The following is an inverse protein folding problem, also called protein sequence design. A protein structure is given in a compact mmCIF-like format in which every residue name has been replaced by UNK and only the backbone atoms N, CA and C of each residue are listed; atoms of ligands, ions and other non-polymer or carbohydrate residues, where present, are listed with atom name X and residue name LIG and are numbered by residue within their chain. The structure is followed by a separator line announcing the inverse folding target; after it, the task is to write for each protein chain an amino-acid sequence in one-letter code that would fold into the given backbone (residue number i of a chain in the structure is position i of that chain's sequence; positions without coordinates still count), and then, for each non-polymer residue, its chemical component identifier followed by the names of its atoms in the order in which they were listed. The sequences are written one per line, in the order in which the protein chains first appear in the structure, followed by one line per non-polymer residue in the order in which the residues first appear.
data_IF_378174301535
#
_entry.id   IF_378174301535
#
_cell.length_a   1.000
_cell.length_b   1.000
_cell.length_c   1.000
_cell.angle_alpha   90.00
_cell.angle_beta   90.00
_cell.angle_gamma   90.00
#
_symmetry.space_group_name_H-M   'P 1'
#
loop_
_entity.id
_entity.type
_entity.pdbx_description
1 polymer ?
#
# COMPACT_ATOMS: atom_id res chain seq x y z
N UNK A 1 21.96 -23.44 -25.92
CA UNK A 1 20.75 -23.90 -25.46
C UNK A 1 19.91 -23.28 -24.44
N UNK A 2 19.19 -22.68 -25.08
CA UNK A 2 18.47 -21.33 -24.44
C UNK A 2 17.04 -22.14 -23.94
N UNK A 3 17.12 -22.80 -22.13
CA UNK A 3 15.85 -23.48 -21.60
C UNK A 3 15.24 -22.26 -21.38
N UNK A 4 13.71 -22.59 -21.51
CA UNK A 4 12.52 -21.23 -21.32
C UNK A 4 13.10 -21.12 -20.04
N UNK A 5 12.99 -19.40 -19.94
CA UNK A 5 11.88 -18.55 -18.96
C UNK A 5 11.13 -17.51 -19.41
N UNK A 6 10.34 -18.32 -20.39
CA UNK A 6 9.24 -17.24 -21.42
C UNK A 6 7.88 -18.25 -20.59
N UNK A 7 6.83 -17.36 -19.98
CA UNK A 7 5.93 -17.57 -18.75
C UNK A 7 5.87 -17.95 -17.45
N UNK A 8 6.51 -17.04 -16.40
CA UNK A 8 5.86 -16.97 -15.64
C UNK A 8 4.62 -16.03 -15.31
N UNK A 9 3.35 -16.39 -15.58
CA UNK A 9 2.21 -15.76 -15.84
C UNK A 9 2.51 -14.47 -14.60
N UNK A 10 2.23 -13.35 -15.47
CA UNK A 10 2.68 -12.00 -14.60
C UNK A 10 1.07 -11.76 -14.30
N UNK A 11 0.87 -11.30 -13.27
CA UNK A 11 0.09 -11.65 -12.34
C UNK A 11 -0.37 -10.38 -12.14
N UNK A 12 -1.74 -9.44 -12.16
CA UNK A 12 -1.70 -8.19 -11.39
C UNK A 12 -1.79 -8.32 -10.40
N UNK A 13 -1.99 -9.11 -9.45
CA UNK A 13 -2.25 -9.11 -7.59
C UNK A 13 -1.93 -10.37 -7.58
N UNK A 14 -0.52 -10.43 -6.65
CA UNK A 14 0.00 -11.90 -6.12
C UNK A 14 -0.80 -12.32 -5.01
N UNK A 15 -1.33 -11.62 -3.75
CA UNK A 15 -1.68 -11.65 -2.78
C UNK A 15 -3.37 -10.90 -2.48
N UNK A 16 -3.87 -11.40 -1.55
CA UNK A 16 -5.39 -10.41 -0.87
C UNK A 16 -5.29 -11.10 0.21
N UNK A 17 -5.27 -10.34 0.89
CA UNK A 17 -5.09 -10.46 2.81
C UNK A 17 -6.50 -9.39 3.01
N UNK A 18 -7.24 -10.55 4.34
CA UNK A 18 -8.20 -9.81 5.07
C UNK A 18 -7.86 -10.23 6.77
N UNK A 19 -7.65 -9.07 7.26
CA UNK A 19 -6.98 -9.44 8.35
C UNK A 19 -7.97 -8.13 9.60
N UNK A 20 -7.99 -8.56 11.02
CA UNK A 20 -9.25 -7.53 12.03
C UNK A 20 -8.27 -7.87 13.08
N UNK A 21 -8.55 -6.40 13.93
CA UNK A 21 -8.04 -6.28 14.92
C UNK A 21 -9.09 -5.04 16.09
N UNK A 22 -8.72 -6.11 17.06
CA UNK A 22 -9.98 -6.19 18.17
C UNK A 22 -9.55 -5.37 19.62
N UNK A 23 -7.78 -5.03 19.52
CA UNK A 23 -7.59 -4.35 20.47
C UNK A 23 -5.89 -3.92 20.05
N UNK A 24 -5.43 -3.11 20.62
CA UNK A 24 -4.16 -3.10 20.49
C UNK A 24 -2.68 -4.67 20.99
N UNK A 25 -2.42 -4.67 19.81
CA UNK A 25 -1.64 -5.99 20.07
C UNK A 25 -2.58 -7.60 19.73
N UNK A 26 -3.53 -7.11 18.85
CA UNK A 26 -4.75 -8.20 18.79
C UNK A 26 -4.95 -8.01 17.57
N UNK A 27 -4.04 -8.66 16.78
CA UNK A 27 -4.13 -8.61 15.27
C UNK A 27 -3.96 -9.85 14.58
N UNK A 28 -4.66 -10.32 13.37
CA UNK A 28 -4.59 -11.55 13.01
C UNK A 28 -5.08 -11.63 11.50
N UNK A 29 -4.53 -12.52 10.98
CA UNK A 29 -5.13 -12.94 9.45
C UNK A 29 -6.16 -13.59 9.61
N UNK A 30 -7.61 -12.94 8.76
CA UNK A 30 -8.52 -13.78 9.00
C UNK A 30 -9.06 -14.74 7.80
N UNK A 31 -8.51 -13.96 6.53
CA UNK A 31 -8.42 -14.54 5.18
C UNK A 31 -6.62 -13.80 4.50
N UNK A 32 -6.51 -15.05 3.75
CA UNK A 32 -5.59 -14.95 2.77
C UNK A 32 -5.86 -15.93 1.04
N UNK A 33 -4.99 -15.30 0.34
CA UNK A 33 -5.19 -16.19 -0.99
C UNK A 33 -4.00 -15.70 -1.69
N UNK A 34 -3.51 -16.15 -2.48
CA UNK A 34 -3.52 -17.32 -2.31
C UNK A 34 -3.00 -18.13 -1.34
N UNK A 35 -4.14 -19.38 -0.72
CA UNK A 35 -3.28 -20.10 0.72
C UNK A 35 -1.77 -20.15 0.78
N UNK A 36 -0.92 -19.75 1.74
CA UNK A 36 0.26 -20.28 2.21
C UNK A 36 0.48 -22.04 1.34
N UNK A 37 1.57 -21.54 0.09
CA UNK A 37 2.30 -22.71 -0.24
C UNK A 37 3.47 -22.88 0.20
N UNK A 38 4.53 -23.93 0.49
CA UNK A 38 5.72 -24.04 1.21
C UNK A 38 6.71 -23.02 0.02
N UNK A 39 6.41 -23.20 -1.39
CA UNK A 39 6.76 -22.44 -2.28
C UNK A 39 6.97 -20.59 -2.49
N UNK A 40 6.25 -20.17 -2.08
CA UNK A 40 5.58 -18.63 -2.32
C UNK A 40 6.53 -18.19 -1.44
N UNK A 41 6.93 -16.74 -1.96
CA UNK A 41 7.96 -15.81 -0.88
C UNK A 41 7.18 -15.34 -0.26
N UNK A 42 6.42 -15.37 0.85
CA UNK A 42 5.15 -15.09 1.63
C UNK A 42 5.99 -14.06 1.85
N UNK A 43 5.11 -12.73 2.09
CA UNK A 43 5.61 -11.38 3.13
C UNK A 43 5.18 -11.66 4.83
N UNK A 44 6.09 -12.16 5.52
CA UNK A 44 6.05 -12.77 6.82
C UNK A 44 5.43 -11.55 7.49
N UNK A 45 5.82 -10.46 7.17
CA UNK A 45 5.20 -8.94 8.29
C UNK A 45 4.44 -8.13 7.63
N UNK A 46 3.47 -8.91 6.37
CA UNK A 46 2.42 -8.08 6.26
C UNK A 46 1.59 -7.40 7.00
N UNK A 47 1.03 -7.94 8.28
CA UNK A 47 -0.10 -7.54 9.41
C UNK A 47 0.33 -6.37 9.75
N UNK A 48 1.98 -6.10 10.02
CA UNK A 48 2.30 -5.30 10.37
C UNK A 48 1.97 -3.87 9.65
N UNK A 49 1.66 -3.91 8.49
CA UNK A 49 1.40 -2.72 7.52
C UNK A 49 0.14 -2.69 7.55
N UNK A 50 -0.95 -3.44 7.52
CA UNK A 50 -2.15 -3.32 6.91
C UNK A 50 -3.06 -2.48 7.51
N UNK A 51 -2.85 -2.26 8.69
CA UNK A 51 -3.11 -1.24 10.21
C UNK A 51 -2.78 0.30 10.40
N UNK A 52 -2.82 0.95 9.62
CA UNK A 52 -2.08 2.24 9.77
C UNK A 52 -2.59 3.12 11.09
N UNK A 53 -0.91 4.05 11.43
CA UNK A 53 -1.78 4.41 12.67
C UNK A 53 -2.54 5.57 12.33
N UNK A 54 -3.81 5.46 13.42
CA UNK A 54 -4.90 6.30 13.56
C UNK A 54 -5.04 6.92 14.93
N UNK A 55 -5.24 8.43 15.14
CA UNK A 55 -5.62 8.67 16.39
C UNK A 55 -7.07 8.20 17.13
N UNK A 56 -6.63 7.62 17.75
CA UNK A 56 -8.41 6.89 18.93
C UNK A 56 -9.78 7.37 18.33
N UNK A 57 -10.67 6.32 18.41
CA UNK A 57 -12.17 5.99 17.70
C UNK A 57 -13.06 7.17 18.25
N UNK A 58 -13.48 7.47 17.34
CA UNK A 58 -15.00 7.86 17.30
C UNK A 58 -15.29 8.90 19.01
N UNK A 59 -14.76 10.29 18.55
CA UNK A 59 -15.52 11.34 19.42
C UNK A 59 -17.03 11.53 18.37
N UNK A 60 -18.38 11.18 19.99
CA UNK A 60 -19.70 11.56 19.22
C UNK A 60 -20.37 10.00 18.54
N UNK A 61 -19.84 9.66 18.50
CA UNK A 61 -20.30 8.29 18.52
C UNK A 61 -20.89 7.74 17.19
N UNK A 62 -20.19 8.37 16.17
CA UNK A 62 -20.05 7.38 14.94
C UNK A 62 -18.99 7.03 14.46
N UNK A 63 -19.01 6.30 13.41
CA UNK A 63 -17.79 5.36 13.57
C UNK A 63 -16.90 6.05 12.38
N UNK A 64 -15.39 6.24 12.66
CA UNK A 64 -14.86 7.00 12.11
C UNK A 64 -14.61 6.56 10.39
N UNK A 65 -14.22 7.49 9.44
CA UNK A 65 -14.02 7.03 8.36
C UNK A 65 -13.00 5.64 8.12
N UNK A 66 -13.26 4.97 6.78
CA UNK A 66 -12.40 4.22 6.04
C UNK A 66 -11.16 4.57 5.88
N UNK A 67 -9.53 3.97 6.27
CA UNK A 67 -8.77 4.82 6.30
C UNK A 67 -7.92 4.14 5.18
N UNK A 68 -7.57 5.02 4.56
CA UNK A 68 -5.99 3.90 3.26
C UNK A 68 -5.25 4.19 3.58
N UNK A 69 -4.86 2.95 2.83
CA UNK A 69 -3.01 2.98 3.29
C UNK A 69 -2.30 1.83 2.24
N UNK A 70 -0.70 2.44 1.71
CA UNK A 70 -0.15 1.84 0.57
C UNK A 70 0.88 1.76 1.34
N UNK A 71 2.06 0.59 1.21
CA UNK A 71 3.34 0.61 1.71
C UNK A 71 3.85 -0.47 0.62
N UNK A 72 5.24 -0.33 0.88
CA UNK A 72 6.37 -0.96 0.04
C UNK A 72 6.92 -1.94 0.69
N UNK A 73 6.91 -3.50 0.49
CA UNK A 73 8.01 -4.20 0.89
C UNK A 73 9.08 -4.64 -0.13
N UNK A 74 9.94 -5.10 0.39
CA UNK A 74 11.62 -5.19 -0.26
C UNK A 74 11.14 -7.00 -0.09
N UNK A 75 11.28 -7.79 -1.20
CA UNK A 75 11.64 -8.77 -0.88
C UNK A 75 12.78 -10.15 -1.08
N UNK A 76 13.41 -10.55 -0.50
CA UNK A 76 14.79 -10.71 -0.68
C UNK A 76 15.89 -10.71 -1.72
N UNK A 77 15.09 -10.95 -2.54
CA UNK A 77 15.92 -10.36 -3.97
C UNK A 77 16.19 -9.04 -4.65
N UNK A 78 15.12 -8.27 -3.67
CA UNK A 78 15.07 -7.14 -3.46
C UNK A 78 14.33 -6.15 -4.15
N UNK A 79 13.62 -6.75 -5.31
CA UNK A 79 12.06 -6.44 -6.04
C UNK A 79 10.81 -5.93 -4.67
N UNK A 80 10.43 -4.90 -5.38
CA UNK A 80 9.30 -4.21 -5.11
C UNK A 80 8.08 -4.91 -4.72
N UNK A 81 7.57 -5.15 -3.36
CA UNK A 81 6.36 -5.82 -3.09
C UNK A 81 5.05 -4.42 -2.99
N UNK A 82 4.03 -3.73 -3.56
CA UNK A 82 3.27 -2.76 -3.61
C UNK A 82 2.33 -3.39 -2.68
N UNK A 83 1.97 -2.91 -1.43
CA UNK A 83 0.59 -3.16 -0.75
C UNK A 83 -0.26 -1.52 -0.84
N UNK A 84 -1.64 -2.50 -1.03
CA UNK A 84 -2.86 -1.25 -1.02
C UNK A 84 -3.32 -1.80 0.09
N UNK A 85 -3.95 -0.82 1.15
CA UNK A 85 -5.08 -1.44 1.81
C UNK A 85 -6.16 -0.55 2.56
N UNK A 86 -6.96 -1.02 2.61
CA UNK A 86 -8.11 -0.08 3.30
C UNK A 86 -8.42 -0.33 4.47
N UNK A 87 -9.03 0.23 5.64
CA UNK A 87 -8.95 -0.26 7.10
C UNK A 87 -10.63 0.47 7.74
N UNK A 88 -11.49 -0.22 7.92
CA UNK A 88 -12.31 0.17 8.92
C UNK A 88 -13.03 -0.26 9.61
N UNK A 89 -14.06 0.37 10.73
CA UNK A 89 -14.35 -0.23 11.57
C UNK A 89 -15.75 -0.89 11.14
N UNK A 90 -15.56 -2.32 11.86
CA UNK A 90 -16.83 -3.00 11.76
C UNK A 90 -17.57 -3.47 13.35
N UNK A 91 -19.05 -3.85 13.07
CA UNK A 91 -19.56 -4.04 14.16
C UNK A 91 -20.01 -5.48 14.52
N UNK A 92 -18.77 -5.90 15.77
CA UNK A 92 -19.62 -7.40 15.93
C UNK A 92 -20.55 -7.44 16.77
N UNK A 93 -21.52 -7.86 16.70
CA UNK A 93 -22.63 -8.16 17.18
C UNK A 93 -23.05 -6.67 18.27
N UNK A 94 -24.96 -7.01 17.94
CA UNK A 94 -25.06 -5.62 18.79
C UNK A 94 -25.28 -6.02 20.62
N UNK A 95 -25.12 -7.27 20.83
CA UNK A 95 -24.94 -7.52 22.19
C UNK A 95 -23.78 -7.23 22.61
N UNK A 96 -22.31 -7.17 21.93
CA UNK A 96 -21.05 -6.57 23.00
C UNK A 96 -21.08 -5.49 22.05
N UNK A 97 -20.89 -4.01 22.33
CA UNK A 97 -20.01 -2.91 21.79
C UNK A 97 -18.95 -2.82 21.60
N UNK A 98 -17.95 -4.11 21.34
CA UNK A 98 -17.09 -4.28 20.73
C UNK A 98 -16.53 -3.72 19.53
N UNK A 99 -15.69 -2.77 19.30
CA UNK A 99 -15.45 -2.09 17.90
C UNK A 99 -13.97 -3.12 17.22
N UNK A 100 -14.35 -3.54 16.35
CA UNK A 100 -12.84 -4.74 15.44
C UNK A 100 -13.00 -3.89 14.39
N UNK A 101 -11.65 -3.08 14.08
CA UNK A 101 -10.85 -2.87 13.12
C UNK A 101 -10.82 -4.16 11.81
N UNK A 102 -10.99 -3.55 10.41
CA UNK A 102 -11.25 -5.05 9.32
C UNK A 102 -10.22 -4.22 8.52
N UNK A 103 -9.37 -4.98 7.69
CA UNK A 103 -8.58 -4.35 6.95
C UNK A 103 -8.10 -5.10 5.51
N UNK A 104 -8.68 -5.33 4.39
CA UNK A 104 -8.48 -5.52 3.62
C UNK A 104 -7.19 -5.00 2.27
N UNK A 105 -6.41 -6.00 1.69
CA UNK A 105 -5.18 -5.29 1.57
C UNK A 105 -4.65 -6.01 0.20
N UNK A 106 -4.64 -5.77 -1.16
CA UNK A 106 -4.19 -6.34 -2.25
C UNK A 106 -2.48 -6.05 -1.61
N UNK A 107 -1.87 -7.19 -2.39
CA UNK A 107 -0.55 -6.87 -2.93
C UNK A 107 0.06 -7.55 -3.97
N UNK A 108 0.53 -6.25 -4.85
CA UNK A 108 0.93 -6.63 -6.76
C UNK A 108 2.52 -5.93 -6.57
N UNK A 109 3.45 -6.72 -7.33
CA UNK A 109 4.33 -7.03 -8.11
C UNK A 109 4.24 -4.92 -8.83
N UNK A 110 3.50 -4.36 -9.17
CA UNK A 110 3.03 -3.52 -9.76
C UNK A 110 2.24 -1.86 -9.36
N UNK A 111 2.83 -0.89 -9.44
CA UNK A 111 2.51 0.18 -8.63
C UNK A 111 0.93 0.77 -9.04
N UNK A 112 0.14 0.04 -9.02
CA UNK A 112 -1.18 -0.14 -9.15
C UNK A 112 -1.64 0.78 -7.78
N UNK A 113 -1.23 1.72 -7.33
CA UNK A 113 -2.03 1.61 -5.76
C UNK A 113 -3.47 2.14 -5.70
N UNK A 114 -3.55 3.48 -6.45
CA UNK A 114 -4.76 4.14 -6.87
C UNK A 114 -6.02 3.30 -7.29
N UNK A 115 -5.69 2.52 -8.43
CA UNK A 115 -6.62 1.99 -8.67
C UNK A 115 -6.93 0.92 -8.04
N UNK A 116 -5.95 -0.31 -7.24
CA UNK A 116 -6.40 -1.08 -6.45
C UNK A 116 -7.01 -0.70 -5.12
N UNK A 117 -6.61 0.26 -4.59
CA UNK A 117 -7.61 1.12 -3.35
C UNK A 117 -8.90 1.36 -4.14
N UNK A 118 -8.95 2.16 -5.22
CA UNK A 118 -10.40 2.38 -5.84
C UNK A 118 -11.44 1.01 -5.85
N UNK A 119 -10.51 -0.23 -6.08
CA UNK A 119 -11.13 -1.77 -6.11
C UNK A 119 -11.29 -2.19 -5.01
N UNK A 120 -10.41 -2.06 -3.72
CA UNK A 120 -11.25 -2.27 -2.67
C UNK A 120 -12.17 -1.99 -1.74
N UNK A 121 -12.45 -0.22 -1.97
CA UNK A 121 -13.48 0.27 -1.52
C UNK A 121 -15.15 -0.21 -2.28
N UNK A 122 -14.86 -0.97 -3.28
CA UNK A 122 -15.95 -1.42 -4.47
C UNK A 122 -15.73 -2.80 -3.42
N UNK A 123 -15.25 -3.87 -3.65
CA UNK A 123 -15.51 -4.90 -2.68
C UNK A 123 -15.66 -5.10 -1.65
N UNK A 124 -15.36 -4.21 -0.40
CA UNK A 124 -15.85 -3.79 0.79
C UNK A 124 -17.36 -3.78 1.27
N UNK A 125 -17.65 -2.61 -0.06
CA UNK A 125 -19.24 -2.49 -0.29
C UNK A 125 -19.63 -3.70 -0.76
N UNK A 126 -19.57 -4.44 -1.92
CA UNK A 126 -20.19 -5.24 -2.03
C UNK A 126 -19.81 -6.73 -1.35
N UNK A 127 -18.82 -6.62 -0.31
CA UNK A 127 -18.77 -7.55 1.21
C UNK A 127 -19.93 -7.18 2.36
N UNK A 128 -20.24 -5.88 2.28
CA UNK A 128 -21.40 -5.39 2.86
C UNK A 128 -23.09 -5.93 2.42
N UNK A 129 -22.75 -6.07 1.18
CA UNK A 129 -24.05 -6.47 0.13
C UNK A 129 -24.32 -7.68 0.22
N UNK A 130 -23.30 -8.60 0.09
CA UNK A 130 -23.36 -10.19 0.55
C UNK A 130 -23.86 -10.28 1.85
N UNK A 131 -23.14 -10.14 3.01
CA UNK A 131 -23.66 -10.41 4.48
C UNK A 131 -25.00 -10.34 4.58
N UNK A 132 -25.90 -8.85 3.70
CA UNK A 132 -27.41 -8.99 4.02
C UNK A 132 -28.29 -9.80 2.68
N UNK A 133 -27.54 -10.41 1.64
CA UNK A 133 -27.62 -11.43 0.97
C UNK A 133 -27.20 -12.71 0.33
N UNK A 134 -27.75 -13.67 1.25
CA UNK A 134 -26.86 -14.79 1.18
C UNK A 134 -26.89 -15.67 0.28
N UNK A 135 -27.74 -15.45 -1.28
CA UNK A 135 -27.36 -16.43 -2.61
C UNK A 135 -26.51 -15.30 -3.55
N UNK A 136 -25.60 -14.05 -3.03
CA UNK A 136 -25.08 -13.58 -3.47
C UNK A 136 -23.74 -13.22 -3.33
N UNK A 137 -23.12 -13.87 -4.29
CA UNK A 137 -21.50 -14.59 -4.50
C UNK A 137 -20.79 -13.00 -5.47
N UNK A 138 -20.68 -12.18 -4.77
CA UNK A 138 -20.25 -11.10 -5.51
C UNK A 138 -18.96 -10.63 -5.31
N UNK A 139 -18.60 -10.65 -4.15
CA UNK A 139 -17.36 -10.77 -3.58
C UNK A 139 -15.97 -12.03 -3.99
N UNK A 140 -16.46 -13.09 -4.39
CA UNK A 140 -15.25 -14.03 -4.91
C UNK A 140 -15.25 -13.83 -6.57
N UNK A 141 -16.76 -13.74 -7.20
CA UNK A 141 -16.59 -13.67 -8.69
C UNK A 141 -15.57 -12.22 -9.03
N UNK A 142 -15.55 -11.37 -8.48
CA UNK A 142 -14.65 -9.91 -8.16
C UNK A 142 -13.25 -10.71 -8.09
N UNK A 143 -12.74 -11.22 -6.74
CA UNK A 143 -11.88 -11.55 -6.70
C UNK A 143 -11.39 -12.22 -7.80
N UNK A 144 -12.49 -13.51 -8.10
CA UNK A 144 -11.63 -14.35 -9.53
C UNK A 144 -11.13 -13.91 -10.83
N UNK A 145 -11.84 -12.26 -10.99
CA UNK A 145 -11.83 -12.02 -12.28
C UNK A 145 -10.67 -10.80 -11.84
N UNK A 146 -10.42 -10.49 -10.81
CA UNK A 146 -9.12 -9.97 -10.68
C UNK A 146 -8.16 -10.31 -10.90
N UNK A 147 -7.88 -12.01 -10.29
CA UNK A 147 -6.60 -12.80 -10.15
C UNK A 147 -6.18 -13.92 -11.58
N UNK A 148 -7.38 -13.71 -12.36
CA UNK A 148 -7.50 -14.55 -13.24
C UNK A 148 -7.60 -14.26 -14.64
N UNK A 149 -8.77 -13.40 -14.72
CA UNK A 149 -9.12 -13.19 -15.76
C UNK A 149 -8.62 -11.73 -16.18
N UNK A 150 -8.52 -10.69 -15.20
CA UNK A 150 -7.91 -9.57 -15.76
C UNK A 150 -6.63 -9.52 -16.34
N UNK A 151 -6.20 -9.44 -17.32
CA UNK A 151 -4.49 -9.38 -18.00
C UNK A 151 -3.73 -8.09 -17.42
N UNK A 152 -2.27 -8.18 -17.31
CA UNK A 152 -1.74 -7.54 -16.62
C UNK A 152 -1.82 -6.50 -18.02
N UNK A 153 -1.66 -4.44 -17.85
CA UNK A 153 -1.81 -4.23 -18.91
C UNK A 153 -0.52 -3.98 -19.77
N UNK A 154 -0.66 -3.80 -21.11
CA UNK A 154 0.47 -3.74 -21.90
C UNK A 154 1.24 -2.37 -21.92
N UNK A 155 2.45 -2.20 -21.98
CA UNK A 155 3.05 -0.96 -21.50
C UNK A 155 2.82 -0.14 -23.10
N UNK A 156 2.66 1.04 -22.71
CA UNK A 156 2.17 1.83 -23.97
C UNK A 156 1.06 1.72 -24.41
N UNK A 157 -0.36 1.38 -24.25
CA UNK A 157 -1.18 0.99 -24.91
C UNK A 157 -2.46 1.44 -23.93
N UNK A 158 -3.69 1.12 -24.32
CA UNK A 158 -4.52 2.28 -23.71
C UNK A 158 -4.58 1.82 -22.33
N UNK A 159 -4.29 0.83 -22.03
CA UNK A 159 -4.80 0.17 -20.47
C UNK A 159 -5.97 -0.83 -20.66
N UNK A 160 -6.09 -1.44 -19.14
CA UNK A 160 -7.16 -2.76 -18.86
C UNK A 160 -8.20 -1.93 -17.99
N UNK A 161 -9.36 -2.12 -18.09
CA UNK A 161 -10.70 -1.87 -17.41
C UNK A 161 -10.50 -2.91 -16.64
N UNK A 162 -10.80 -2.99 -15.07
CA UNK A 162 -11.11 -4.15 -14.83
C UNK A 162 -12.71 -3.33 -13.64
N UNK A 163 -13.93 -3.87 -14.54
CA UNK A 163 -15.12 -3.51 -13.62
C UNK A 163 -15.69 -3.91 -12.41
N UNK A 164 -16.06 -3.42 -11.42
CA UNK A 164 -16.51 -3.59 -10.11
C UNK A 164 -17.75 -3.46 -9.49
N UNK A 165 -18.99 -3.92 -9.47
CA UNK A 165 -19.99 -3.03 -9.31
C UNK A 165 -20.43 -2.64 -10.21
N UNK A 166 -20.98 -1.09 -9.76
CA UNK A 166 -20.89 -0.30 -11.28
C UNK A 166 -19.75 0.81 -11.54
N UNK A 167 -18.43 0.61 -10.76
CA UNK A 167 -17.05 0.93 -11.19
C UNK A 167 -16.19 0.38 -11.57
N UNK A 168 -16.00 1.35 -12.54
CA UNK A 168 -14.68 0.98 -13.88
C UNK A 168 -13.31 1.52 -13.40
N UNK A 169 -12.39 0.47 -12.89
CA UNK A 169 -11.33 0.84 -13.01
C UNK A 169 -10.18 0.65 -13.74
N UNK A 170 -9.38 1.65 -14.48
CA UNK A 170 -8.37 1.82 -15.03
C UNK A 170 -7.25 1.49 -14.56
N UNK A 171 -6.21 0.15 -15.02
CA UNK A 171 -5.24 0.22 -14.83
C UNK A 171 -4.21 0.54 -16.17
N UNK A 172 -2.91 1.34 -16.38
CA UNK A 172 -2.27 1.39 -17.13
C UNK A 172 -0.89 1.50 -17.11
N UNK A 173 -0.11 1.21 -17.84
CA UNK A 173 1.31 1.16 -18.08
C UNK A 173 1.97 1.95 -18.75
N UNK A 174 2.43 3.44 -18.63
CA UNK A 174 2.58 4.40 -19.43
C UNK A 174 4.14 4.00 -20.23
N UNK A 175 4.21 4.86 -21.53
CA UNK A 175 5.61 4.07 -22.53
C UNK A 175 6.57 4.94 -21.35
N UNK A 176 7.85 4.75 -21.44
CA UNK A 176 9.22 5.26 -21.38
C UNK A 176 9.55 6.35 -21.62
N UNK A 177 8.88 6.65 -22.62
CA UNK A 177 8.69 8.38 -23.50
C UNK A 177 8.34 9.39 -22.74
N UNK A 178 6.98 8.89 -22.19
CA UNK A 178 6.16 9.64 -21.58
C UNK A 178 6.64 9.51 -19.87
N UNK A 179 6.91 8.36 -19.36
CA UNK A 179 7.35 8.04 -18.16
C UNK A 179 8.42 7.00 -17.84
N UNK A 180 9.58 7.59 -17.72
CA UNK A 180 10.78 6.10 -17.66
C UNK A 180 10.88 5.36 -16.52
N UNK A 181 9.91 5.12 -15.97
CA UNK A 181 9.51 4.34 -14.24
C UNK A 181 8.01 3.66 -14.52
N UNK A 182 7.93 2.87 -14.23
CA UNK A 182 7.05 2.17 -13.26
C UNK A 182 6.21 2.81 -12.31
N UNK A 183 5.19 3.70 -12.09
CA UNK A 183 5.19 4.49 -11.06
C UNK A 183 3.36 4.79 -11.10
N UNK A 184 2.81 4.82 -9.97
CA UNK A 184 0.98 5.33 -9.87
C UNK A 184 1.21 6.86 -9.96
N UNK A 185 0.71 6.97 -11.38
CA UNK A 185 0.57 8.81 -12.10
C UNK A 185 0.20 9.96 -10.87
N UNK A 186 -0.91 8.83 -9.70
CA UNK A 186 -2.00 9.89 -9.17
C UNK A 186 -1.14 10.18 -7.62
N UNK A 187 0.34 9.03 -7.41
CA UNK A 187 0.84 9.73 -6.24
C UNK A 187 1.85 10.81 -6.95
N UNK A 188 1.97 11.26 -8.32
CA UNK A 188 2.85 12.33 -8.77
C UNK A 188 1.85 13.86 -8.60
N UNK A 189 0.73 13.15 -8.91
CA UNK A 189 -0.28 14.15 -8.64
C UNK A 189 -0.22 14.92 -7.31
N UNK A 190 -0.70 14.20 -6.46
CA UNK A 190 -0.74 14.33 -4.86
C UNK A 190 0.36 14.50 -4.76
N UNK A 191 1.70 14.30 -4.66
CA UNK A 191 3.43 15.07 -4.48
C UNK A 191 3.10 16.48 -4.91
N UNK A 192 3.08 16.51 -5.83
CA UNK A 192 3.18 18.09 -7.05
C UNK A 192 2.30 18.85 -6.10
N UNK A 193 1.02 18.89 -5.96
CA UNK A 193 -0.04 19.18 -4.98
C UNK A 193 0.16 19.69 -3.75
N UNK A 194 0.67 18.87 -3.07
CA UNK A 194 1.19 19.07 -1.27
C UNK A 194 2.57 19.64 -0.95
N UNK A 195 3.75 19.66 -1.79
CA UNK A 195 5.00 19.67 -1.81
C UNK A 195 5.37 20.84 -2.61
N UNK A 196 5.44 22.29 -2.13
CA UNK A 196 5.83 23.56 -2.38
C UNK A 196 7.23 22.80 -3.78
N UNK A 197 7.57 23.66 -4.90
CA UNK A 197 8.38 23.26 -5.93
C UNK A 197 10.01 23.20 -4.93
N UNK A 198 9.70 24.40 -4.21
CA UNK A 198 11.37 24.38 -3.07
C UNK A 198 11.90 23.84 -2.28
N UNK A 199 10.74 23.37 -1.83
CA UNK A 199 10.72 21.61 -0.32
C UNK A 199 11.01 20.72 -1.26
N UNK A 200 10.71 20.54 -2.72
CA UNK A 200 10.72 19.32 -3.42
C UNK A 200 12.16 19.21 -4.10
N UNK A 201 12.79 20.30 -4.39
CA UNK A 201 14.31 20.70 -4.88
C UNK A 201 15.28 20.04 -4.09
N UNK A 202 14.99 20.93 -2.36
CA UNK A 202 15.60 20.98 -1.38
C UNK A 202 15.76 19.08 -1.09
N UNK A 203 14.72 18.52 -0.78
CA UNK A 203 14.48 16.92 -0.52
C UNK A 203 15.39 16.18 -1.75
N UNK A 204 15.32 16.10 -3.03
CA UNK A 204 15.47 15.34 -4.04
C UNK A 204 17.25 16.12 -3.85
N UNK A 205 17.99 17.58 -3.89
CA UNK A 205 19.53 17.52 -3.69
C UNK A 205 19.84 16.62 -2.04
N UNK A 206 19.23 16.86 -1.24
CA UNK A 206 19.15 15.64 -0.37
C UNK A 206 19.45 13.99 -0.84
N UNK A 207 18.31 13.63 -1.25
CA UNK A 207 18.50 12.24 -2.01
C UNK A 207 20.22 12.12 -2.65
N UNK A 208 19.53 13.46 -3.41
CA UNK A 208 21.32 13.40 -4.49
C UNK A 208 22.45 12.95 -3.96
N UNK A 209 22.39 13.86 -2.68
CA UNK A 209 23.82 13.33 -1.45
C UNK A 209 23.80 12.60 -0.94
N UNK A 210 22.70 11.28 -0.68
CA UNK A 210 23.01 10.01 -0.26
C UNK A 210 22.81 10.65 1.15
N UNK A 211 21.75 11.73 1.64
CA UNK A 211 21.14 11.86 3.02
C UNK A 211 20.53 11.07 3.56
N UNK A 212 19.67 10.69 4.88
CA UNK A 212 18.95 10.32 5.21
C UNK A 212 17.55 10.93 5.54
N UNK A 213 16.45 10.58 4.60
CA UNK A 213 15.32 11.06 4.70
C UNK A 213 14.18 10.86 5.54
N UNK A 214 13.60 11.42 6.77
CA UNK A 214 12.26 10.73 6.66
C UNK A 214 11.14 11.94 6.73
N UNK A 215 9.93 11.02 5.71
CA UNK A 215 8.95 11.93 5.58
C UNK A 215 8.24 12.01 6.67
N UNK A 216 7.29 12.94 7.04
CA UNK A 216 6.37 13.03 8.35
C UNK A 216 5.15 13.10 7.90
N UNK A 217 4.22 12.26 8.09
CA UNK A 217 2.87 13.01 7.58
C UNK A 217 2.06 12.12 8.45
N UNK A 218 0.34 12.89 8.35
CA UNK A 218 -0.79 11.90 9.38
C UNK A 218 -1.24 11.21 8.38
N UNK A 219 -1.58 11.40 6.59
CA UNK A 219 -1.64 10.30 5.88
C UNK A 219 -1.04 9.18 5.44
N UNK A 220 -0.34 8.53 5.94
CA UNK A 220 0.14 7.33 4.93
C UNK A 220 -0.37 7.15 3.63
N UNK A 221 -1.04 7.39 2.92
CA UNK A 221 -1.44 7.24 1.72
C UNK A 221 -0.14 8.28 1.11
N UNK A 222 -0.56 9.97 1.82
CA UNK A 222 0.27 10.78 0.91
C UNK A 222 1.54 10.58 1.62
N UNK A 223 2.22 10.34 2.97
CA UNK A 223 3.65 10.12 3.09
C UNK A 223 4.46 9.00 1.76
N UNK A 224 3.88 8.12 1.23
CA UNK A 224 3.98 7.04 0.21
C UNK A 224 4.00 7.74 -0.93
N UNK A 225 3.02 8.51 -1.67
CA UNK A 225 3.22 9.09 -2.48
C UNK A 225 4.09 10.07 -2.54
N UNK A 226 4.85 10.57 -1.88
CA UNK A 226 6.06 11.13 -1.94
C UNK A 226 6.90 10.72 -1.96
N UNK A 227 7.41 9.84 -0.96
CA UNK A 227 8.82 8.99 -1.16
C UNK A 227 9.00 8.07 -2.10
N UNK A 228 7.60 7.75 -2.71
CA UNK A 228 7.77 7.20 -4.15
C UNK A 228 7.84 7.65 -5.29
N UNK A 229 7.81 9.10 -5.11
CA UNK A 229 7.66 9.96 -6.62
C UNK A 229 8.91 10.27 -6.29
N UNK A 230 9.35 10.88 -4.89
CA UNK A 230 10.74 11.63 -4.73
C UNK A 230 12.10 10.33 -5.38
N UNK A 231 11.98 8.89 -4.94
CA UNK A 231 12.38 7.57 -5.62
C UNK A 231 12.76 7.99 -6.96
N UNK A 232 11.29 8.04 -7.90
CA UNK A 232 11.47 7.91 -9.14
C UNK A 232 12.23 8.83 -9.41
N UNK A 233 11.82 10.50 -9.21
CA UNK A 233 12.53 11.48 -9.74
C UNK A 233 14.12 11.54 -9.68
N UNK A 234 14.47 10.38 -9.11
CA UNK A 234 16.09 10.26 -9.36
C UNK A 234 16.63 9.75 -10.21
N UNK A 235 15.55 9.11 -11.74
CA UNK A 235 15.59 8.54 -12.68
C UNK A 235 16.84 9.43 -13.36
N UNK A 236 17.40 9.04 -14.24
CA UNK A 236 17.86 7.44 -14.55
C UNK A 236 18.74 7.11 -13.11
N UNK A 237 19.04 7.51 -11.96
CA UNK A 237 19.54 7.36 -10.69
C UNK A 237 18.53 6.43 -10.09
N UNK A 238 18.97 5.19 -9.25
CA UNK A 238 17.87 4.49 -7.97
C UNK A 238 18.76 4.83 -6.79
N UNK A 239 17.95 4.63 -6.40
CA UNK A 239 17.75 4.72 -4.64
C UNK A 239 18.30 3.00 -4.25
N UNK A 240 19.68 3.21 -3.74
CA UNK A 240 19.79 1.88 -3.72
C UNK A 240 20.18 1.65 -2.22
N UNK A 241 19.50 2.43 -1.35
CA UNK A 241 20.13 2.42 0.46
C UNK A 241 18.58 1.95 1.18
N UNK A 242 18.35 2.10 2.01
CA UNK A 242 17.45 1.47 2.84
C UNK A 242 15.55 2.34 2.74
N UNK A 243 14.71 2.18 2.25
CA UNK A 243 13.40 2.40 0.98
C UNK A 243 12.38 2.04 2.18
N UNK A 244 11.56 2.93 2.97
CA UNK A 244 10.87 2.17 3.96
C UNK A 244 9.06 3.21 4.00
N UNK A 245 8.69 3.79 3.07
CA UNK A 245 7.66 4.60 2.34
C UNK A 245 6.31 4.74 3.66
N UNK A 246 6.70 3.74 3.99
CA UNK A 246 5.96 3.96 5.67
C UNK A 246 5.99 2.89 6.62
N UNK A 247 6.87 3.68 7.34
CA UNK A 247 7.41 2.44 9.13
C UNK A 247 6.33 1.81 9.70
N UNK A 248 6.36 0.45 9.71
CA UNK A 248 5.02 0.07 10.83
C UNK A 248 5.29 0.44 12.45
N UNK A 249 4.19 0.44 12.85
CA UNK A 249 4.36 0.86 14.19
C UNK A 249 4.90 -0.20 15.27
N UNK A 250 4.74 -1.24 14.61
CA UNK A 250 5.92 -2.18 15.81
C UNK A 250 7.65 -1.89 15.84
N UNK A 251 8.23 -0.70 15.02
CA UNK A 251 9.00 -0.24 14.45
C UNK A 251 9.82 0.76 15.43
N UNK A 252 10.67 0.73 16.21
CA UNK A 252 11.08 1.81 17.11
C UNK A 252 11.69 2.34 16.17
N UNK A 253 11.05 3.65 15.93
CA UNK A 253 11.93 4.83 15.17
C UNK A 253 12.77 5.16 15.35
N UNK A 254 13.69 5.08 16.82
CA UNK A 254 15.20 5.16 17.22
C UNK A 254 15.81 4.54 16.47
N UNK A 255 15.56 3.01 16.32
CA UNK A 255 17.02 2.66 15.96
C UNK A 255 16.95 2.64 14.15
N UNK A 256 15.61 3.10 13.52
CA UNK A 256 15.70 3.58 12.08
C UNK A 256 16.49 5.09 12.42
N UNK A 257 16.90 5.95 13.08
CA UNK A 257 17.13 7.27 12.95
C UNK A 257 18.69 7.15 13.36
N UNK A 258 18.82 5.58 14.06
CA UNK A 258 20.36 5.75 14.62
C UNK A 258 21.32 4.91 13.44
N UNK A 259 20.61 4.52 12.53
CA UNK A 259 20.90 4.06 11.29
C UNK A 259 21.78 4.67 10.79
N UNK A 260 23.07 3.95 10.53
CA UNK A 260 24.94 4.31 9.85
C UNK A 260 24.37 4.79 7.98
N UNK A 261 23.38 3.96 7.83
CA UNK A 261 23.13 4.03 6.22
C UNK A 261 22.42 4.84 5.86
N UNK A 262 22.29 5.79 4.65
CA UNK A 262 21.35 6.38 4.14
C UNK A 262 19.92 5.27 4.69
N UNK A 263 18.46 6.38 4.45
CA UNK A 263 17.70 5.81 4.27
C UNK A 263 16.43 6.71 3.68
N UNK A 264 15.62 6.72 2.71
CA UNK A 264 13.97 7.15 2.91
C UNK A 264 12.99 6.67 3.40
N UNK A 265 12.78 7.07 4.52
CA UNK A 265 11.74 6.57 5.22
C UNK A 265 10.48 7.32 5.56
N UNK A 266 8.86 6.72 5.62
CA UNK A 266 7.78 7.91 6.17
C UNK A 266 7.61 7.25 7.41
N UNK A 267 6.78 8.29 8.38
CA UNK A 267 6.64 7.82 9.56
C UNK A 267 5.04 8.60 9.78
N UNK A 268 4.06 8.34 10.65
CA UNK A 268 3.42 9.13 11.06
C UNK A 268 3.61 10.25 12.19
N UNK A 269 3.05 10.93 12.77
CA UNK A 269 3.65 11.57 13.62
C UNK A 269 3.93 11.29 15.16
N UNK A 270 3.12 10.53 15.40
CA UNK A 270 2.72 9.67 16.86
C UNK A 270 3.38 8.84 17.07
N UNK A 271 4.42 8.24 15.90
CA UNK A 271 5.86 7.43 16.18
C UNK A 271 7.33 8.13 16.07
N UNK A 272 6.61 9.63 16.52
CA UNK A 272 7.94 10.19 16.79
C UNK A 272 7.67 10.45 18.40
N UNK A 273 6.81 10.30 18.69
CA UNK A 273 6.25 10.95 20.38
C UNK A 273 7.71 9.84 21.31
N UNK A 274 8.47 11.01 21.36
CA UNK A 274 9.92 10.23 22.59
C UNK A 274 10.89 10.05 21.74
N UNK A 275 10.83 10.24 20.09
CA UNK A 275 12.17 9.70 19.54
C UNK A 275 12.99 11.29 19.55
N UNK A 276 14.37 11.34 20.24
CA UNK A 276 14.84 12.36 19.94
C UNK A 276 15.49 12.99 18.14
N UNK A 277 15.29 13.50 17.90
CA UNK A 277 15.13 14.29 16.65
C UNK A 277 16.07 15.16 16.76
N UNK A 278 17.02 14.87 15.16
CA UNK A 278 18.45 15.69 15.37
C UNK A 278 18.09 17.23 14.88
N UNK A 279 19.16 18.42 15.19
CA UNK A 279 18.67 19.64 15.25
C UNK A 279 18.58 20.07 13.94
N UNK A 280 17.36 20.58 13.39
CA UNK A 280 17.24 21.50 12.63
C UNK A 280 18.12 22.41 11.92
#
# INVERSE_FOLDING_TARGET
MATDLTTARRRLVEYFFVATKTGAGDEALTFQYPATTEADEYPPNILMFMFPCTSSPAHGGLLPPPVYNTFVLTTATGAALYGTSICFCALTSSSDMQHTLTSLCFVSQWPFCGPLLKYLEQLALLGVHQARQVDYVGVEKSLANLFFEVPLPVRGRAGVVASIGDTDVLLKRYTMQDVPFEMDMEFLEYTFAILPPGTLLGVLCHLLLEHAVLIVGVDTLFVTAVAETLRHLLFPLQWDHVFIPVVPLGVDMATLLDAPVPFVAGAHPLQLEGAALPPT
#
